data_IF_409787815500
#
_entry.id   IF_409787815500
#
_cell.length_a   1.000
_cell.length_b   1.000
_cell.length_c   1.000
_cell.angle_alpha   90.00
_cell.angle_beta   90.00
_cell.angle_gamma   90.00
#
_symmetry.space_group_name_H-M   'P 1'
#
loop_
_entity.id
_entity.type
_entity.pdbx_description
1 polymer ?
#
# COMPACT_ATOMS: atom_id res chain seq x y z
N UNK A 1 8.18 13.29 -10.25
CA UNK A 1 8.95 12.77 -9.16
C UNK A 1 9.06 13.79 -8.09
N UNK A 2 10.04 14.46 -8.14
CA UNK A 2 10.80 15.27 -7.44
C UNK A 2 9.44 15.87 -6.00
N UNK A 3 8.38 16.36 -6.94
CA UNK A 3 7.29 17.62 -6.16
C UNK A 3 6.54 16.10 -5.31
N UNK A 4 6.64 14.69 -5.96
CA UNK A 4 5.56 14.16 -5.24
C UNK A 4 6.48 13.80 -3.98
N UNK A 5 7.73 13.53 -4.10
CA UNK A 5 8.75 12.82 -2.88
C UNK A 5 8.76 14.38 -1.61
N UNK A 6 9.00 15.24 -2.48
CA UNK A 6 8.60 16.76 -1.42
C UNK A 6 7.30 16.09 -0.19
N UNK A 7 6.72 16.50 -1.36
CA UNK A 7 5.23 16.27 -0.53
C UNK A 7 4.99 14.80 0.65
N UNK A 8 5.45 13.96 0.16
CA UNK A 8 5.84 13.11 1.47
C UNK A 8 6.42 13.62 2.48
N UNK A 9 7.18 14.06 2.30
CA UNK A 9 8.09 14.36 3.44
C UNK A 9 7.50 15.45 4.62
N UNK A 10 6.95 16.41 3.26
CA UNK A 10 6.38 17.38 4.48
C UNK A 10 5.03 16.81 5.47
N UNK A 11 4.28 15.79 5.01
CA UNK A 11 3.20 14.73 5.61
C UNK A 11 4.03 14.02 6.64
N UNK A 12 5.62 13.63 6.47
CA UNK A 12 5.95 13.13 7.27
C UNK A 12 6.31 13.96 8.65
N UNK A 13 6.56 15.29 8.54
CA UNK A 13 6.69 16.09 8.61
C UNK A 13 5.42 16.88 9.81
N UNK A 14 3.82 16.39 9.14
CA UNK A 14 3.12 17.08 9.81
C UNK A 14 2.58 18.31 9.04
N UNK A 15 3.38 18.67 8.03
CA UNK A 15 2.77 19.41 7.31
C UNK A 15 2.10 19.32 6.22
N UNK A 16 0.70 19.34 6.41
CA UNK A 16 -0.52 19.14 5.63
C UNK A 16 -0.29 20.31 4.42
N UNK A 17 -0.15 21.58 4.48
CA UNK A 17 -0.21 22.27 3.82
C UNK A 17 0.65 22.71 2.69
N UNK A 18 2.70 22.76 3.46
CA UNK A 18 3.12 22.56 2.25
C UNK A 18 3.52 20.75 1.86
N UNK A 19 2.64 20.00 2.23
CA UNK A 19 2.48 18.58 1.89
C UNK A 19 1.03 19.12 0.20
N UNK A 20 0.51 19.81 0.22
CA UNK A 20 -0.86 20.08 -0.53
C UNK A 20 0.04 20.92 -1.79
N UNK A 21 0.23 22.20 -1.46
CA UNK A 21 1.02 22.72 -2.38
C UNK A 21 2.42 21.73 -2.94
N UNK A 22 2.94 21.06 -2.40
CA UNK A 22 3.50 19.99 -3.11
C UNK A 22 3.29 19.49 -4.63
N UNK A 23 2.08 18.77 -4.01
CA UNK A 23 1.24 17.56 -4.79
C UNK A 23 0.40 18.60 -5.87
N UNK A 24 -0.18 19.22 -5.48
CA UNK A 24 -0.95 20.09 -6.65
C UNK A 24 0.01 21.22 -7.68
N UNK A 25 1.55 21.81 -7.40
CA UNK A 25 2.38 21.68 -8.26
C UNK A 25 3.30 20.28 -9.49
N UNK A 26 2.86 19.23 -8.76
CA UNK A 26 2.89 18.53 -8.97
C UNK A 26 2.08 18.13 -10.44
N UNK A 27 0.60 18.08 -9.95
CA UNK A 27 -0.34 17.95 -11.14
C UNK A 27 -0.49 18.85 -12.78
N UNK A 28 0.14 20.15 -12.18
CA UNK A 28 -0.19 21.50 -12.69
C UNK A 28 1.02 21.17 -13.26
N UNK A 29 1.78 20.41 -13.53
CA UNK A 29 3.29 19.76 -14.93
C UNK A 29 2.89 18.62 -15.79
N UNK A 30 1.70 18.18 -15.37
CA UNK A 30 1.09 16.83 -16.16
C UNK A 30 -0.31 17.21 -16.56
N UNK A 31 -0.53 17.26 -18.09
CA UNK A 31 -1.52 17.50 -18.70
C UNK A 31 -3.01 16.58 -18.58
N UNK A 32 -2.51 15.47 -17.70
CA UNK A 32 -3.64 14.66 -17.28
C UNK A 32 -3.23 13.89 -16.40
N UNK A 33 -3.28 14.69 -15.00
CA UNK A 33 -2.99 14.04 -13.91
C UNK A 33 -4.36 13.32 -13.17
N UNK A 34 -5.45 13.05 -14.00
CA UNK A 34 -6.21 12.23 -13.70
C UNK A 34 -5.98 10.53 -14.13
N UNK A 35 -4.96 10.70 -15.08
CA UNK A 35 -4.80 8.78 -15.67
C UNK A 35 -2.89 9.08 -15.07
N UNK A 36 -2.83 9.66 -14.20
CA UNK A 36 -1.32 9.14 -13.76
C UNK A 36 -1.35 8.91 -12.45
N UNK A 37 -1.06 7.64 -12.43
CA UNK A 37 -1.15 6.85 -10.75
C UNK A 37 -0.30 7.09 -9.66
N UNK A 38 0.19 8.12 -9.77
CA UNK A 38 1.27 8.68 -9.14
C UNK A 38 0.49 10.10 -8.55
N UNK A 39 -0.21 10.94 -9.16
CA UNK A 39 -1.43 11.73 -8.78
C UNK A 39 -1.79 11.23 -7.97
N UNK A 40 -2.68 9.99 -8.55
CA UNK A 40 -3.61 9.49 -7.27
C UNK A 40 -3.14 9.01 -5.90
N UNK A 41 -1.70 8.70 -6.23
CA UNK A 41 -1.66 7.93 -4.76
C UNK A 41 -1.08 9.23 -4.18
N UNK A 42 -0.79 10.53 -4.28
CA UNK A 42 -0.58 11.90 -3.36
C UNK A 42 -1.71 11.91 -2.87
N UNK A 43 -2.95 12.06 -3.96
CA UNK A 43 -3.70 12.60 -3.11
C UNK A 43 -4.39 11.67 -1.99
N UNK A 44 -4.82 10.47 -2.78
CA UNK A 44 -4.49 9.31 -1.19
C UNK A 44 -3.75 9.88 0.18
N UNK A 45 -2.14 9.95 -0.15
CA UNK A 45 -1.77 10.61 0.98
C UNK A 45 -2.18 11.33 1.32
N UNK A 46 -2.50 12.50 0.98
CA UNK A 46 -3.08 13.89 1.65
C UNK A 46 -4.41 13.23 2.60
N UNK A 47 -5.49 12.72 1.81
CA UNK A 47 -6.27 11.92 2.12
C UNK A 47 -6.23 11.11 3.76
N UNK A 48 -5.79 10.17 3.74
CA UNK A 48 -4.48 9.43 4.42
C UNK A 48 -4.45 10.90 5.95
N UNK A 49 -3.58 11.77 5.86
CA UNK A 49 -2.73 13.02 6.44
C UNK A 49 -4.32 13.29 7.35
N UNK A 50 -5.56 13.74 6.39
CA UNK A 50 -6.76 14.14 6.76
C UNK A 50 -7.62 13.46 7.37
N UNK A 51 -7.11 12.13 7.80
CA UNK A 51 -8.38 11.07 8.22
C UNK A 51 -9.12 10.58 7.51
N UNK A 52 -9.26 10.93 6.40
CA UNK A 52 -10.68 10.93 5.07
C UNK A 52 -10.09 9.61 4.44
N UNK A 53 -9.86 8.32 4.99
CA UNK A 53 -9.69 6.86 4.89
C UNK A 53 -10.63 6.00 3.24
N UNK A 54 -11.58 6.67 2.96
CA UNK A 54 -12.72 6.17 2.45
C UNK A 54 -12.32 7.23 0.88
N UNK A 55 -12.08 8.34 1.19
CA UNK A 55 -11.57 9.37 -0.24
C UNK A 55 -10.38 8.23 -0.40
N UNK A 56 -9.49 8.63 0.51
CA UNK A 56 -8.20 8.05 0.36
C UNK A 56 -8.16 6.44 -0.51
N UNK A 57 -9.17 5.22 0.09
CA UNK A 57 -9.67 4.37 -0.59
C UNK A 57 -9.76 4.01 -1.93
N UNK A 58 -10.67 4.77 -2.88
CA UNK A 58 -11.19 5.63 -3.77
C UNK A 58 -9.91 5.96 -4.76
N UNK A 59 -8.71 6.87 -3.89
CA UNK A 59 -7.79 7.36 -5.00
C UNK A 59 -6.55 6.31 -5.26
N UNK A 60 -6.07 5.40 -4.11
CA UNK A 60 -5.65 4.46 -4.38
C UNK A 60 -6.10 3.29 -5.28
N UNK A 61 -7.45 3.20 -5.12
CA UNK A 61 -7.92 2.48 -5.80
C UNK A 61 -7.51 3.02 -7.75
N UNK A 62 -7.40 4.24 -7.69
CA UNK A 62 -8.00 4.25 -9.22
C UNK A 62 -6.47 4.45 -9.70
N UNK A 63 -5.26 4.71 -9.00
CA UNK A 63 -3.95 4.47 -8.91
C UNK A 63 -3.69 2.71 -9.62
N UNK A 64 -4.13 1.79 -8.66
CA UNK A 64 -4.32 0.66 -9.38
C UNK A 64 -5.10 0.10 -10.60
N UNK A 65 -5.88 0.89 -10.64
CA UNK A 65 -6.85 0.47 -12.10
C UNK A 65 -5.91 1.09 -13.25
N UNK A 66 -5.03 2.02 -12.83
CA UNK A 66 -4.65 2.70 -14.21
C UNK A 66 -3.42 2.09 -14.44
N UNK A 67 -3.11 1.12 -13.56
CA UNK A 67 -1.34 0.35 -13.76
C UNK A 67 -1.65 -1.32 -13.59
N UNK A 68 -3.32 -1.90 -13.80
CA UNK A 68 -3.10 -3.26 -14.38
C UNK A 68 -2.59 -3.71 -12.68
N UNK A 69 -3.14 -3.34 -11.69
CA UNK A 69 -3.23 -3.72 -10.45
C UNK A 69 -1.52 -3.73 -9.60
N UNK A 70 -0.55 -3.06 -10.13
CA UNK A 70 0.89 -3.21 -10.09
C UNK A 70 1.81 -1.96 -9.33
N UNK A 71 0.70 -0.88 -8.78
CA UNK A 71 1.08 0.12 -7.47
C UNK A 71 1.27 -0.26 -6.63
N UNK A 72 2.40 -1.18 -5.88
CA UNK A 72 3.04 -1.54 -4.75
C UNK A 72 2.11 -0.44 -3.79
N UNK A 73 2.63 0.64 -4.25
CA UNK A 73 2.68 1.59 -2.67
C UNK A 73 1.00 2.16 -2.56
N UNK A 74 0.56 2.26 -3.35
CA UNK A 74 -1.46 2.13 -3.85
C UNK A 74 -2.07 1.07 -2.85
N UNK A 75 -1.66 -0.19 -3.59
CA UNK A 75 -1.64 -1.48 -2.89
C UNK A 75 -1.66 -1.83 -1.11
N UNK A 76 -0.82 -1.19 -0.62
CA UNK A 76 -0.22 -1.21 0.44
C UNK A 76 -1.55 0.05 1.37
N UNK A 77 -1.38 1.17 1.18
CA UNK A 77 -1.95 2.37 1.55
C UNK A 77 -3.36 2.03 1.34
N UNK A 78 -3.77 1.65 0.75
CA UNK A 78 -5.17 1.05 0.43
C UNK A 78 -5.57 0.09 1.43
N UNK A 79 -4.89 -0.81 1.63
CA UNK A 79 -5.14 -2.16 3.04
C UNK A 79 -4.92 -1.24 3.78
N UNK A 80 -3.94 -0.68 4.43
CA UNK A 80 -3.70 0.39 5.59
C UNK A 80 -5.17 0.79 5.71
N UNK A 81 -6.01 1.70 4.92
CA UNK A 81 -6.66 2.52 5.08
C UNK A 81 -8.46 1.65 5.45
N UNK A 82 -8.05 0.25 4.27
CA UNK A 82 -9.09 -0.72 4.45
C UNK A 82 -9.01 -1.02 6.17
N UNK A 83 -8.15 -1.35 6.67
CA UNK A 83 -7.79 -1.92 8.03
C UNK A 83 -8.35 -0.82 9.01
N UNK A 84 -7.93 0.47 8.83
CA UNK A 84 -8.96 1.64 9.43
C UNK A 84 -9.62 2.33 9.78
N UNK A 85 -10.89 1.65 8.27
CA UNK A 85 -12.19 1.44 8.37
C UNK A 85 -12.76 0.18 8.95
N UNK A 86 -12.18 -1.01 9.55
CA UNK A 86 -12.46 -2.11 10.30
C UNK A 86 -12.54 -3.44 9.32
N UNK A 87 -12.29 -2.89 7.40
CA UNK A 87 -12.81 -3.54 6.79
C UNK A 87 -11.60 -5.01 6.19
N UNK A 88 -10.64 -5.88 7.52
CA UNK A 88 -9.33 -6.75 7.52
C UNK A 88 -9.63 -7.80 6.73
N UNK A 89 -11.30 -8.36 6.56
CA UNK A 89 -10.99 -9.15 5.77
C UNK A 89 -11.26 -8.58 3.87
N UNK A 90 -11.39 -7.32 3.42
CA UNK A 90 -10.75 -7.01 2.60
C UNK A 90 -9.86 -6.37 2.38
N UNK A 91 -9.00 -6.13 3.27
CA UNK A 91 -7.54 -5.50 2.87
C UNK A 91 -6.58 -6.40 2.43
N UNK A 92 -6.63 -8.10 3.66
CA UNK A 92 -6.40 -9.13 3.53
C UNK A 92 -6.33 -9.88 1.88
N UNK A 93 -7.49 -9.47 1.36
CA UNK A 93 -8.01 -10.34 0.23
C UNK A 93 -7.59 -9.42 -1.07
N UNK A 94 -7.08 -7.87 -0.65
CA UNK A 94 -6.37 -6.77 -1.30
C UNK A 94 -5.41 -6.82 -1.46
N UNK A 95 -4.38 -7.44 -0.89
CA UNK A 95 -3.27 -7.67 -0.74
C UNK A 95 -2.62 -9.15 -1.15
N UNK A 96 -3.41 -10.06 -1.07
CA UNK A 96 -3.44 -11.32 -1.26
C UNK A 96 -3.48 -11.48 -2.90
N UNK A 97 -4.45 -10.64 -3.43
CA UNK A 97 -4.81 -10.39 -5.43
C UNK A 97 -3.20 -9.73 -5.57
N UNK A 98 -2.95 -8.34 -4.98
CA UNK A 98 -1.89 -7.67 -5.29
C UNK A 98 -0.64 -9.02 -5.65
N UNK A 99 -0.36 -9.75 -4.26
CA UNK A 99 1.08 -10.40 -4.46
C UNK A 99 0.71 -11.54 -5.75
N UNK A 100 -0.53 -12.36 -6.03
CA UNK A 100 -0.41 -13.58 -6.63
C UNK A 100 -0.61 -12.57 -8.28
N UNK A 101 -0.23 -11.53 -8.07
CA UNK A 101 -0.46 -11.26 -9.70
C UNK A 101 1.31 -11.03 -10.51
N UNK A 102 1.96 -10.70 -9.45
CA UNK A 102 3.28 -10.98 -9.77
C UNK A 102 4.47 -11.04 -8.23
N UNK A 103 3.93 -12.01 -7.81
CA UNK A 103 4.59 -12.86 -6.59
C UNK A 103 6.41 -12.22 -6.27
N UNK A 104 7.18 -12.10 -7.23
CA UNK A 104 9.05 -12.11 -7.30
C UNK A 104 8.79 -10.51 -7.19
N UNK A 105 8.01 -9.39 -7.68
CA UNK A 105 7.76 -8.26 -7.98
C UNK A 105 7.33 -7.81 -6.90
N UNK A 106 6.39 -8.01 -6.71
CA UNK A 106 5.62 -7.27 -5.55
C UNK A 106 5.49 -8.12 -3.91
N UNK A 107 6.09 -8.75 -3.53
CA UNK A 107 6.31 -8.97 -2.33
C UNK A 107 7.53 -8.51 -1.77
N UNK A 108 7.05 -7.11 -2.03
CA UNK A 108 8.73 -6.35 -1.14
C UNK A 108 8.08 -6.33 0.65
N UNK A 109 9.15 -6.10 1.17
CA UNK A 109 9.07 -5.95 2.58
C UNK A 109 8.28 -5.14 3.51
N UNK A 110 7.62 -4.50 2.72
CA UNK A 110 6.45 -3.18 3.44
C UNK A 110 5.01 -4.19 3.04
N UNK A 111 4.84 -5.19 2.34
CA UNK A 111 3.87 -5.55 1.69
C UNK A 111 3.43 -6.94 2.17
N UNK A 112 4.66 -7.41 2.64
CA UNK A 112 4.84 -8.84 3.68
C UNK A 112 4.62 -8.56 5.10
N UNK A 113 5.12 -7.25 5.23
CA UNK A 113 4.88 -6.84 6.96
C UNK A 113 3.97 -6.71 6.98
N UNK A 114 2.83 -5.92 6.28
CA UNK A 114 1.44 -5.76 5.75
C UNK A 114 0.60 -6.61 6.52
N UNK A 115 0.63 -7.41 5.09
CA UNK A 115 -0.15 -8.25 5.34
C UNK A 115 0.37 -9.46 6.38
N UNK A 116 1.63 -9.94 7.31
CA UNK A 116 1.23 -10.55 7.96
C UNK A 116 0.82 -9.89 9.35
N UNK A 117 0.72 -8.65 8.88
CA UNK A 117 0.11 -8.11 10.61
C UNK A 117 -1.45 -7.76 10.42
N UNK A 118 -1.82 -7.89 9.37
CA UNK A 118 -3.53 -8.15 9.12
C UNK A 118 -3.86 -9.38 9.69
N UNK A 119 -2.70 -10.16 9.19
CA UNK A 119 -3.22 -11.68 9.66
C UNK A 119 -3.62 -12.56 11.42
N UNK A 120 -2.28 -11.02 11.98
CA UNK A 120 -2.34 -11.91 13.03
C UNK A 120 -3.76 -10.72 13.72
N UNK A 121 -4.44 -10.09 13.22
CA UNK A 121 -5.47 -9.53 13.66
C UNK A 121 -6.41 -10.40 13.80
N UNK A 122 -7.01 -11.46 12.44
CA UNK A 122 -7.54 -12.80 12.63
C UNK A 122 -7.28 -13.50 13.37
N UNK A 123 -8.04 -14.18 14.08
CA UNK A 123 -7.95 -15.31 14.88
C UNK A 123 -7.66 -16.10 14.14
N UNK A 124 -5.91 -17.07 14.36
CA UNK A 124 -6.10 -18.20 13.47
C UNK A 124 -4.47 -17.70 12.45
N UNK A 125 -3.77 -16.70 13.12
CA UNK A 125 -2.40 -16.13 12.66
C UNK A 125 -1.65 -17.16 12.04
N UNK A 126 -1.51 -18.34 12.58
CA UNK A 126 -0.79 -19.67 12.09
C UNK A 126 -0.89 -19.95 10.47
N UNK A 127 -2.48 -19.92 10.33
CA UNK A 127 -2.89 -20.60 9.46
C UNK A 127 -2.35 -19.63 7.80
N UNK A 128 -2.57 -18.35 8.14
CA UNK A 128 -2.35 -17.13 7.55
C UNK A 128 -0.86 -17.03 7.15
N UNK A 129 -0.18 -16.78 7.91
CA UNK A 129 0.88 -17.39 7.76
C UNK A 129 1.42 -18.38 7.12
N UNK A 130 0.84 -19.59 7.03
CA UNK A 130 1.12 -21.32 6.25
C UNK A 130 0.91 -20.28 4.80
N UNK A 131 -0.41 -19.92 5.03
CA UNK A 131 -0.60 -19.29 3.62
C UNK A 131 -0.36 -18.39 2.44
N UNK A 132 0.60 -17.63 3.61
CA UNK A 132 1.36 -16.79 2.79
C UNK A 132 2.91 -17.46 2.29
N UNK A 133 3.29 -18.06 3.32
CA UNK A 133 4.46 -19.16 3.07
C UNK A 133 4.22 -20.03 1.71
N UNK A 134 2.53 -20.37 1.85
CA UNK A 134 2.70 -21.20 0.89
C UNK A 134 2.56 -20.38 -0.96
N UNK A 135 2.09 -19.01 -1.10
CA UNK A 135 2.37 -18.43 -1.75
C UNK A 135 3.36 -17.54 -2.49
N UNK A 136 4.51 -18.19 -1.44
CA UNK A 136 5.65 -17.55 -1.55
C UNK A 136 6.72 -18.76 -1.91
N UNK A 137 6.03 -19.48 -1.84
CA UNK A 137 6.87 -20.93 -2.02
C UNK A 137 6.69 -21.67 -3.11
N UNK A 138 5.06 -21.39 -3.45
CA UNK A 138 4.98 -21.92 -4.92
C UNK A 138 4.81 -20.94 -6.04
N UNK A 139 5.83 -19.93 -6.07
CA UNK A 139 6.02 -18.89 -7.02
C UNK A 139 7.86 -18.55 -6.99
N UNK A 140 8.36 -19.23 -6.24
CA UNK A 140 9.77 -19.73 -7.29
C UNK A 140 11.05 -18.94 -6.51
N UNK A 141 10.30 -18.14 -5.11
CA UNK A 141 11.85 -17.27 -5.10
C UNK A 141 12.85 -17.78 -3.74
N UNK A 142 13.75 -18.40 -4.05
CA UNK A 142 14.26 -18.61 -2.84
C UNK A 142 15.14 -16.92 -2.07
N UNK A 143 14.77 -16.27 -2.77
CA UNK A 143 15.44 -15.23 -2.13
C UNK A 143 14.70 -14.11 -1.11
N UNK A 144 13.50 -14.48 -0.98
CA UNK A 144 12.69 -13.31 -0.30
C UNK A 144 12.48 -13.71 1.20
N UNK A 145 13.30 -12.56 1.57
CA UNK A 145 13.73 -12.69 3.20
C UNK A 145 12.26 -12.59 4.05
N UNK A 146 11.85 -13.62 4.78
CA UNK A 146 10.69 -13.91 5.41
C UNK A 146 11.30 -13.23 6.65
N UNK A 147 12.29 -12.39 7.51
CA UNK A 147 12.96 -12.56 9.04
C UNK A 147 11.64 -11.03 10.04
N UNK A 148 11.29 -10.69 8.47
CA UNK A 148 9.99 -9.64 8.87
C UNK A 148 8.62 -10.42 9.12
N UNK A 149 8.37 -11.58 9.35
CA UNK A 149 7.55 -12.26 9.32
C UNK A 149 7.71 -12.90 11.38
N UNK A 150 8.99 -12.91 11.66
CA UNK A 150 9.22 -13.66 12.58
C UNK A 150 8.60 -13.18 13.91
N UNK A 151 7.87 -13.53 14.48
CA UNK A 151 7.89 -13.10 15.98
C UNK A 151 8.80 -12.34 16.78
N UNK A 152 8.63 -10.94 17.51
CA UNK A 152 9.66 -10.57 17.99
C UNK A 152 10.58 -11.71 19.57
N UNK A 153 11.94 -12.34 18.92
CA UNK A 153 12.49 -13.27 19.73
C UNK A 153 12.53 -12.51 20.88
N UNK A 154 11.70 -13.32 22.04
CA UNK A 154 11.34 -13.06 23.27
C UNK A 154 12.58 -13.21 24.41
#
# INVERSE_FOLDING_TARGET
>A
ELLSLLGRLYLQAGNIDAAEDAFERRECLDGDAEKDPEVRANRGHLLVACGVFEGAIAEYGAALDLTGGRHAVAANNRATCLLYRGRLAEAIAALEAFLRLEPAAHATPAVVANLGSLYQMVEGGDAARAALEALVSTTGSEELDLSCLQPPSS
#
